data_IF_510059195306
#
_entry.id   IF_510059195306
#
_cell.length_a   1.000
_cell.length_b   1.000
_cell.length_c   1.000
_cell.angle_alpha   90.00
_cell.angle_beta   90.00
_cell.angle_gamma   90.00
#
_symmetry.space_group_name_H-M   'P 1'
#
loop_
_entity.id
_entity.type
_entity.pdbx_description
1 polymer ?
#
# COMPACT_ATOMS: atom_id res chain seq x y z
N UNK A 1 -11.70 -32.58 9.41
CA UNK A 1 -12.15 -30.89 10.04
C UNK A 1 -10.79 -30.14 9.60
N UNK A 2 -10.75 -29.15 9.20
CA UNK A 2 -9.29 -28.15 8.87
C UNK A 2 -8.59 -28.36 10.29
N UNK A 3 -6.89 -28.61 10.73
CA UNK A 3 -6.08 -28.20 11.21
C UNK A 3 -6.30 -26.85 11.36
N UNK A 4 -6.99 -26.29 12.44
CA UNK A 4 -6.76 -24.68 13.21
C UNK A 4 -5.78 -24.72 13.80
N UNK A 5 -4.78 -22.98 13.54
CA UNK A 5 -4.10 -23.19 14.59
C UNK A 5 -3.47 -21.87 13.71
N UNK A 6 -2.02 -21.18 13.91
CA UNK A 6 -1.47 -20.45 13.75
C UNK A 6 -0.82 -20.75 12.38
N UNK A 7 -1.01 -19.63 11.95
CA UNK A 7 0.12 -19.57 10.69
C UNK A 7 1.47 -19.79 10.71
N UNK A 8 2.37 -20.07 9.95
CA UNK A 8 3.78 -20.30 10.42
C UNK A 8 4.18 -19.12 10.82
N UNK A 9 5.28 -18.75 11.90
CA UNK A 9 5.50 -17.59 12.56
C UNK A 9 5.69 -16.25 11.49
N UNK A 10 6.50 -16.68 10.30
CA UNK A 10 7.28 -15.80 9.50
C UNK A 10 6.19 -15.15 8.76
N UNK A 11 4.95 -16.34 8.22
CA UNK A 11 3.80 -15.76 7.43
C UNK A 11 3.26 -15.23 8.00
N UNK A 12 2.62 -15.33 9.27
CA UNK A 12 1.84 -14.51 10.35
C UNK A 12 2.38 -13.51 10.24
N UNK A 13 3.82 -13.27 10.99
CA UNK A 13 4.71 -11.57 10.94
C UNK A 13 3.83 -10.99 9.63
N UNK A 14 4.45 -11.42 8.58
CA UNK A 14 4.19 -10.54 7.16
C UNK A 14 2.74 -10.23 7.27
N UNK A 15 1.61 -11.02 7.03
CA UNK A 15 0.51 -10.84 7.25
C UNK A 15 0.21 -9.36 8.68
N UNK A 16 0.82 -9.28 9.42
CA UNK A 16 0.53 -8.49 10.57
C UNK A 16 1.04 -7.25 10.49
N UNK A 17 2.37 -7.68 10.18
CA UNK A 17 3.11 -6.08 9.52
C UNK A 17 2.56 -4.82 8.39
N UNK A 18 1.61 -5.85 7.52
CA UNK A 18 1.07 -5.86 6.60
C UNK A 18 -0.43 -5.32 6.79
N UNK A 19 -0.49 -5.39 7.81
CA UNK A 19 -2.38 -5.76 7.99
C UNK A 19 -3.13 -4.02 7.90
N UNK A 20 -2.96 -3.11 7.61
CA UNK A 20 -3.47 -1.85 7.43
C UNK A 20 -3.75 -2.10 6.37
N UNK A 21 -2.63 -2.44 5.04
CA UNK A 21 -2.85 -2.28 4.08
C UNK A 21 -3.60 -3.01 2.89
N UNK A 22 -3.87 -4.42 3.93
CA UNK A 22 -4.38 -5.73 3.41
C UNK A 22 -5.80 -5.02 3.60
N UNK A 23 -6.44 -4.47 4.96
CA UNK A 23 -7.60 -4.52 5.45
C UNK A 23 -8.11 -3.38 4.54
N UNK A 24 -7.40 -1.90 3.97
CA UNK A 24 -7.33 -1.11 3.56
C UNK A 24 -8.04 -1.15 1.96
N UNK A 25 -7.43 -2.43 1.42
CA UNK A 25 -7.14 -2.20 -0.46
C UNK A 25 -7.74 -3.66 -0.66
N UNK A 26 -7.99 -4.73 0.11
CA UNK A 26 -8.24 -5.95 -0.57
C UNK A 26 -10.13 -6.49 -0.76
N UNK A 27 -10.38 -6.94 -1.04
CA UNK A 27 -11.63 -7.52 -0.56
C UNK A 27 -11.24 -9.29 -0.15
N UNK A 28 -12.29 -9.16 0.91
CA UNK A 28 -12.01 -10.78 1.42
C UNK A 28 -12.87 -11.69 0.56
N UNK A 29 -14.02 -11.27 0.03
CA UNK A 29 -15.07 -12.02 -0.93
C UNK A 29 -13.80 -12.66 -2.30
N UNK A 30 -12.89 -12.32 -2.63
CA UNK A 30 -12.06 -12.70 -3.80
C UNK A 30 -11.29 -13.98 -2.98
N UNK A 31 -11.04 -14.38 -2.11
CA UNK A 31 -10.43 -15.14 -1.59
C UNK A 31 -11.29 -16.55 -1.06
N UNK A 32 -12.57 -16.62 -0.77
CA UNK A 32 -13.42 -17.23 0.01
C UNK A 32 -13.12 -19.03 -1.21
N UNK A 33 -13.83 -18.40 -2.29
CA UNK A 33 -14.10 -19.67 -2.87
C UNK A 33 -12.63 -20.54 -3.21
N UNK A 34 -11.35 -20.27 -3.41
CA UNK A 34 -10.36 -20.75 -3.39
C UNK A 34 -10.10 -21.41 -1.90
N UNK A 35 -10.22 -20.91 -0.88
CA UNK A 35 -9.99 -21.03 0.75
C UNK A 35 -11.25 -22.05 1.26
N UNK A 36 -12.08 -22.31 0.14
CA UNK A 36 -13.40 -23.09 0.64
C UNK A 36 -12.88 -25.03 -0.31
N UNK A 37 -12.66 -24.52 -1.43
CA UNK A 37 -11.84 -25.69 -2.88
C UNK A 37 -10.84 -26.26 -1.59
N UNK A 38 -10.14 -25.29 -0.47
CA UNK A 38 -8.70 -25.89 -0.48
C UNK A 38 -8.73 -26.65 1.18
N UNK A 39 -10.35 -26.59 1.45
CA UNK A 39 -10.37 -26.84 2.68
C UNK A 39 -9.74 -26.13 3.86
N UNK A 40 -9.81 -24.97 3.48
CA UNK A 40 -8.54 -24.18 4.60
C UNK A 40 -9.72 -23.28 5.43
N UNK A 41 -10.94 -23.10 4.77
CA UNK A 41 -12.16 -22.70 5.49
C UNK A 41 -13.51 -23.21 5.29
N UNK A 42 -14.39 -23.57 6.19
CA UNK A 42 -16.01 -24.45 6.15
C UNK A 42 -16.94 -23.49 5.24
N UNK A 43 -17.83 -23.93 5.17
CA UNK A 43 -19.20 -23.43 4.32
C UNK A 43 -19.86 -22.49 5.12
N UNK A 44 -19.95 -22.95 6.70
CA UNK A 44 -20.53 -21.59 7.20
C UNK A 44 -19.69 -20.41 7.78
N UNK A 45 -18.23 -20.46 7.41
CA UNK A 45 -17.35 -18.95 7.41
C UNK A 45 -17.71 -18.78 6.50
N UNK A 46 -17.26 -19.00 5.13
CA UNK A 46 -17.51 -18.57 3.75
C UNK A 46 -18.46 -17.80 4.03
N UNK A 47 -20.03 -18.18 4.02
CA UNK A 47 -21.34 -17.55 4.13
C UNK A 47 -20.97 -16.38 5.08
N UNK A 48 -20.65 -16.07 6.07
CA UNK A 48 -20.65 -15.57 7.24
C UNK A 48 -19.86 -14.13 6.66
N UNK A 49 -18.41 -14.73 6.18
CA UNK A 49 -17.78 -13.41 5.72
C UNK A 49 -18.63 -12.86 4.28
N UNK A 50 -19.41 -13.71 2.93
CA UNK A 50 -20.38 -13.41 2.22
C UNK A 50 -20.90 -12.23 2.85
N UNK A 51 -21.89 -12.43 3.99
CA UNK A 51 -22.85 -11.72 4.43
C UNK A 51 -22.51 -10.28 5.14
N UNK A 52 -20.56 -10.03 4.88
CA UNK A 52 -20.43 -8.64 5.65
C UNK A 52 -20.56 -7.77 4.63
N UNK A 53 -21.31 -6.41 5.32
CA UNK A 53 -21.88 -5.34 4.08
C UNK A 53 -21.05 -4.69 3.27
N UNK A 54 -19.89 -4.68 4.37
CA UNK A 54 -18.57 -3.74 3.25
C UNK A 54 -17.26 -4.68 3.43
N UNK A 55 -16.83 -4.04 2.40
CA UNK A 55 -15.58 -4.78 1.62
C UNK A 55 -14.18 -4.67 2.96
N UNK A 56 -14.41 -3.83 3.68
CA UNK A 56 -13.51 -3.35 4.91
C UNK A 56 -14.01 -4.88 5.93
N UNK A 57 -15.15 -4.99 6.15
CA UNK A 57 -15.45 -5.93 7.11
C UNK A 57 -15.19 -7.22 6.47
N UNK A 58 -15.79 -7.40 5.30
CA UNK A 58 -14.96 -8.59 4.79
C UNK A 58 -13.57 -8.87 4.89
N UNK A 59 -12.76 -7.93 4.56
CA UNK A 59 -11.08 -7.85 4.42
C UNK A 59 -10.50 -8.70 5.92
N UNK A 60 -11.26 -7.55 6.77
CA UNK A 60 -10.96 -8.13 8.46
C UNK A 60 -11.64 -9.40 8.41
N UNK A 61 -12.56 -9.82 8.39
CA UNK A 61 -12.98 -10.98 8.59
C UNK A 61 -12.30 -12.56 8.18
N UNK A 62 -11.70 -11.89 6.43
CA UNK A 62 -11.56 -12.94 5.98
C UNK A 62 -9.97 -13.19 6.44
N UNK A 63 -8.96 -11.88 7.17
CA UNK A 63 -7.39 -11.78 7.65
C UNK A 63 -7.66 -12.48 8.81
N UNK A 64 -8.60 -12.40 9.60
CA UNK A 64 -8.48 -13.24 10.69
C UNK A 64 -8.61 -14.35 10.53
N UNK A 65 -9.66 -14.74 9.98
CA UNK A 65 -9.42 -16.54 9.45
C UNK A 65 -8.37 -17.21 9.27
N UNK A 66 -7.20 -16.29 7.80
CA UNK A 66 -6.42 -16.29 7.58
C UNK A 66 -5.16 -16.89 8.68
N UNK A 67 -5.37 -15.84 9.45
CA UNK A 67 -4.01 -15.88 11.09
C UNK A 67 -4.60 -17.39 11.94
N UNK A 68 -5.95 -17.61 11.42
CA UNK A 68 -6.27 -18.69 12.12
C UNK A 68 -6.29 -20.03 11.61
N UNK A 69 -6.00 -20.61 10.24
CA UNK A 69 -5.85 -21.24 9.48
C UNK A 69 -5.11 -22.29 9.28
N UNK A 70 -3.92 -22.13 10.75
CA UNK A 70 -2.65 -22.72 11.34
C UNK A 70 -1.86 -23.18 9.79
N UNK A 71 -0.83 -23.85 9.97
CA UNK A 71 0.87 -24.03 9.36
C UNK A 71 0.32 -24.84 8.23
N UNK A 72 -0.15 -24.29 7.60
CA UNK A 72 -0.50 -25.11 5.58
C UNK A 72 -0.38 -24.52 4.86
N UNK A 73 -0.92 -24.36 3.43
CA UNK A 73 -1.36 -24.24 1.90
C UNK A 73 -2.15 -22.31 2.26
N UNK A 74 -2.36 -22.25 3.24
CA UNK A 74 -3.11 -21.01 3.46
C UNK A 74 -2.65 -19.36 2.93
N UNK A 75 -1.51 -19.31 3.39
CA UNK A 75 -0.58 -18.06 3.38
C UNK A 75 -0.30 -18.24 2.15
N UNK A 76 0.13 -19.58 1.13
CA UNK A 76 0.59 -20.05 -0.11
C UNK A 76 -1.06 -19.57 -1.13
N UNK A 77 -1.99 -19.96 -0.61
CA UNK A 77 -3.30 -19.63 -1.48
C UNK A 77 -3.70 -18.06 -1.42
N UNK A 78 -3.54 -17.53 -0.17
CA UNK A 78 -3.27 -15.94 -0.28
C UNK A 78 -2.32 -15.42 -0.83
N UNK A 79 -1.68 -15.40 -1.26
CA UNK A 79 -0.55 -14.41 -1.77
C UNK A 79 -0.78 -15.25 -3.53
N UNK A 80 -0.90 -15.89 -3.61
CA UNK A 80 -1.63 -16.10 -5.10
C UNK A 80 -2.76 -15.38 -5.71
N UNK A 81 -4.02 -15.45 -4.69
CA UNK A 81 -4.72 -14.49 -5.33
C UNK A 81 -4.23 -12.75 -5.03
N UNK A 82 -3.51 -12.50 -4.30
CA UNK A 82 -2.65 -11.11 -4.13
C UNK A 82 -2.20 -11.38 -5.50
N UNK A 83 -1.47 -12.00 -5.84
CA UNK A 83 -0.78 -11.93 -6.98
C UNK A 83 -1.42 -11.50 -8.26
N UNK A 84 -2.55 -11.86 -8.51
CA UNK A 84 -3.33 -11.64 -9.48
C UNK A 84 -4.02 -10.72 -9.11
N UNK A 85 -4.79 -10.08 -8.54
CA UNK A 85 -5.97 -9.32 -8.17
C UNK A 85 -5.20 -7.74 -7.45
N UNK A 86 -3.96 -8.14 -6.68
CA UNK A 86 -3.46 -7.11 -6.19
C UNK A 86 -1.70 -6.98 -6.01
N UNK A 87 -1.18 -7.47 -7.37
CA UNK A 87 0.63 -7.29 -7.55
C UNK A 87 1.26 -6.32 -6.33
N UNK A 88 0.91 -4.96 -6.48
CA UNK A 88 1.77 -4.43 -5.52
C UNK A 88 1.57 -4.90 -4.29
N UNK A 89 0.68 -5.24 -3.96
CA UNK A 89 0.48 -5.68 -2.62
C UNK A 89 0.86 -6.64 -1.84
N UNK A 90 1.09 -7.70 -3.03
CA UNK A 90 1.60 -8.97 -2.67
C UNK A 90 3.29 -9.05 -2.90
N UNK A 91 3.82 -8.43 -3.87
CA UNK A 91 5.38 -7.92 -3.74
C UNK A 91 5.33 -7.45 -2.29
N UNK A 92 4.63 -6.33 -2.11
CA UNK A 92 5.21 -5.54 -0.91
C UNK A 92 5.15 -6.73 0.69
N UNK A 93 3.71 -7.54 0.72
CA UNK A 93 3.83 -8.63 1.78
C UNK A 93 4.95 -9.60 1.45
N UNK A 94 5.24 -10.08 0.76
CA UNK A 94 6.13 -10.83 0.05
C UNK A 94 8.00 -10.95 0.54
N UNK A 95 8.08 -9.01 0.36
CA UNK A 95 9.45 -8.65 0.44
C UNK A 95 9.79 -8.47 2.08
N UNK A 96 8.70 -8.52 2.52
CA UNK A 96 8.54 -8.25 4.50
C UNK A 96 9.15 -6.93 4.50
N UNK A 97 9.51 -6.07 5.13
CA UNK A 97 9.98 -4.75 6.19
C UNK A 97 11.06 -4.61 5.36
N UNK A 98 11.10 -4.17 4.03
CA UNK A 98 12.37 -3.25 3.53
C UNK A 98 12.99 -1.93 4.42
N UNK A 99 13.40 -2.38 5.29
CA UNK A 99 13.87 -1.38 6.44
C UNK A 99 14.54 -0.37 5.68
N UNK A 100 15.00 0.96 5.87
CA UNK A 100 16.11 1.85 5.69
C UNK A 100 16.64 2.11 4.60
N UNK A 101 16.77 1.15 3.65
CA UNK A 101 17.31 0.77 2.42
C UNK A 101 17.28 1.72 0.97
N UNK A 102 15.51 1.75 1.02
CA UNK A 102 15.11 2.41 0.17
C UNK A 102 14.63 3.76 -0.26
N UNK A 103 15.35 4.58 1.00
CA UNK A 103 15.54 6.05 0.93
C UNK A 103 17.45 6.45 1.35
N UNK A 104 18.17 5.38 1.50
CA UNK A 104 19.03 5.73 2.02
C UNK A 104 20.38 6.84 0.87
N UNK A 105 19.83 6.79 -0.33
CA UNK A 105 20.11 7.66 -1.20
C UNK A 105 19.69 9.04 -1.22
N UNK A 106 18.70 9.29 -0.12
CA UNK A 106 18.35 10.67 -0.03
C UNK A 106 19.05 10.84 1.41
N UNK A 107 19.35 10.19 2.46
CA UNK A 107 20.12 10.49 3.28
C UNK A 107 21.57 10.61 2.95
N UNK A 108 22.01 10.18 2.62
CA UNK A 108 23.53 10.42 1.87
C UNK A 108 23.94 11.57 1.72
N UNK A 109 24.76 12.08 2.05
CA UNK A 109 25.22 13.83 2.03
C UNK A 109 25.57 13.84 0.56
N UNK A 110 26.67 12.70 0.22
CA UNK A 110 27.70 12.91 -0.88
C UNK A 110 26.93 12.91 -2.10
N UNK A 111 25.94 11.84 -2.11
CA UNK A 111 25.29 12.00 -3.09
C UNK A 111 23.84 13.22 -3.67
N UNK A 112 23.58 13.68 -2.33
CA UNK A 112 22.58 14.80 -2.74
C UNK A 112 22.93 16.26 -2.10
N UNK A 113 23.13 17.12 -2.30
CA UNK A 113 22.85 18.46 -2.16
C UNK A 113 21.92 19.03 -1.24
N UNK A 114 21.75 19.39 -0.39
CA UNK A 114 20.88 20.51 0.44
C UNK A 114 19.64 21.29 -0.83
N UNK A 115 20.41 21.37 -1.77
CA UNK A 115 20.19 22.58 -3.00
C UNK A 115 19.01 21.76 -3.84
N UNK A 116 19.12 20.18 -3.78
CA UNK A 116 18.42 18.57 -4.16
C UNK A 116 17.11 18.62 -3.21
N UNK A 117 17.60 18.65 -1.78
CA UNK A 117 16.26 18.47 -0.85
C UNK A 117 15.19 19.08 -0.93
N UNK A 118 16.02 21.10 -1.16
CA UNK A 118 14.91 22.16 -0.82
C UNK A 118 13.92 22.07 -2.01
N UNK A 119 14.03 21.42 -3.40
CA UNK A 119 13.82 21.67 -4.66
C UNK A 119 12.44 21.64 -4.58
N UNK A 120 11.27 22.98 -4.82
CA UNK A 120 10.60 22.86 -5.12
C UNK A 120 9.37 22.12 -5.92
N UNK A 121 8.68 21.19 -6.02
CA UNK A 121 8.18 20.23 -7.16
C UNK A 121 7.47 21.55 -8.24
N UNK A 122 7.93 21.05 -9.31
CA UNK A 122 7.00 22.17 -10.40
C UNK A 122 6.05 20.74 -10.96
N UNK A 123 5.71 21.62 -12.09
CA UNK A 123 4.71 20.68 -12.50
C UNK A 123 4.91 19.84 -13.62
N UNK A 124 6.24 19.99 -14.42
CA UNK A 124 6.70 19.19 -15.08
C UNK A 124 7.41 17.68 -14.15
N UNK A 125 7.90 17.90 -12.63
CA UNK A 125 8.27 16.78 -11.83
C UNK A 125 6.97 16.04 -11.19
N UNK A 126 6.06 16.72 -10.82
CA UNK A 126 4.69 16.67 -10.34
C UNK A 126 3.96 15.27 -11.19
N UNK A 127 3.85 15.61 -12.67
CA UNK A 127 3.54 15.38 -13.65
C UNK A 127 4.36 13.33 -13.62
N UNK A 128 5.24 13.47 -13.20
CA UNK A 128 6.66 12.22 -13.61
C UNK A 128 6.29 11.46 -11.90
N UNK A 129 6.10 12.38 -10.48
CA UNK A 129 6.28 11.80 -9.75
C UNK A 129 4.70 11.42 -9.19
N UNK A 130 3.60 11.38 -10.09
CA UNK A 130 2.61 10.75 -10.17
C UNK A 130 2.13 9.65 -10.55
N UNK A 131 3.42 8.71 -11.03
CA UNK A 131 3.38 7.41 -11.24
C UNK A 131 4.54 6.64 -10.33
N UNK A 132 4.46 7.05 -9.26
CA UNK A 132 5.26 6.21 -7.76
C UNK A 132 4.32 6.07 -6.93
N UNK A 133 3.10 6.30 -6.97
CA UNK A 133 1.80 6.73 -6.05
C UNK A 133 1.16 5.45 -6.50
N UNK A 134 1.05 4.31 -5.47
CA UNK A 134 0.78 2.69 -5.77
C UNK A 134 -0.58 2.78 -5.03
N UNK A 135 -0.54 2.38 -3.92
CA UNK A 135 -1.76 1.96 -3.18
C UNK A 135 -1.95 2.68 -2.27
N UNK A 136 -3.55 2.77 -1.36
CA UNK A 136 -3.97 4.11 -0.93
C UNK A 136 -2.88 5.30 -0.29
N UNK A 137 -2.44 5.88 -1.39
CA UNK A 137 -1.80 6.94 -2.04
C UNK A 137 -2.90 8.38 -1.00
N UNK A 138 -4.40 8.18 -1.38
CA UNK A 138 -4.67 9.50 -0.39
C UNK A 138 -3.92 10.08 0.54
N UNK A 139 -3.73 8.77 1.73
CA UNK A 139 -3.32 8.57 2.84
C UNK A 139 -1.88 9.28 3.10
N UNK A 140 -0.93 9.88 1.63
CA UNK A 140 -0.23 10.54 1.99
C UNK A 140 -0.16 12.06 1.78
N UNK A 141 -1.27 12.35 1.35
CA UNK A 141 -1.96 13.87 1.05
C UNK A 141 -2.64 14.51 2.28
N UNK A 142 -3.50 13.43 3.28
CA UNK A 142 -3.95 13.65 4.52
C UNK A 142 -2.57 13.50 4.91
N UNK A 143 -1.33 13.02 5.36
CA UNK A 143 -0.22 13.70 6.11
C UNK A 143 0.10 14.99 5.42
N UNK A 144 0.23 14.83 4.01
CA UNK A 144 1.10 16.53 3.75
C UNK A 144 -0.29 17.78 3.80
N UNK A 145 -1.17 17.19 5.11
CA UNK A 145 -1.93 18.65 5.60
C UNK A 145 -3.02 18.70 4.87
N UNK A 146 -3.40 17.53 3.41
CA UNK A 146 -4.81 18.16 2.73
C UNK A 146 -5.75 17.98 3.29
N UNK A 147 -7.18 18.40 3.23
CA UNK A 147 -7.95 17.89 4.18
C UNK A 147 -8.93 16.58 3.36
N UNK A 148 -9.23 15.63 3.81
CA UNK A 148 -10.12 14.92 3.24
C UNK A 148 -11.26 15.14 1.96
N UNK A 149 -12.09 16.17 2.69
CA UNK A 149 -12.61 16.67 1.93
C UNK A 149 -12.68 17.44 0.25
N UNK A 150 -11.14 18.28 -0.13
CA UNK A 150 -10.21 18.16 -0.74
C UNK A 150 -9.73 17.29 -1.77
N UNK A 151 -9.38 16.83 -1.30
CA UNK A 151 -9.54 15.00 -1.87
C UNK A 151 -10.34 14.46 -2.83
N UNK A 152 -11.30 14.18 -1.95
CA UNK A 152 -12.60 13.85 -2.81
C UNK A 152 -13.23 14.52 -3.46
N UNK A 153 -13.19 16.21 -3.49
CA UNK A 153 -13.79 16.54 -4.24
C UNK A 153 -12.68 16.31 -5.67
N UNK A 154 -11.51 16.07 -5.64
CA UNK A 154 -10.67 16.01 -6.97
C UNK A 154 -10.57 14.52 -7.33
N UNK A 155 -11.42 13.56 -6.77
CA UNK A 155 -11.59 12.32 -7.10
C UNK A 155 -12.83 12.70 -7.89
N UNK A 156 -14.10 13.50 -7.28
CA UNK A 156 -15.35 13.40 -7.99
C UNK A 156 -15.23 14.16 -9.34
N UNK A 157 -14.23 15.19 -9.33
CA UNK A 157 -13.63 15.51 -10.86
C UNK A 157 -13.04 14.68 -11.58
N UNK A 158 -12.15 14.33 -11.30
CA UNK A 158 -11.52 12.80 -11.94
C UNK A 158 -11.63 11.33 -11.33
N UNK A 159 -12.83 10.73 -11.94
CA UNK A 159 -13.40 9.78 -10.90
C UNK A 159 -12.64 8.65 -11.30
N UNK A 160 -11.24 8.43 -13.11
CA UNK A 160 -10.99 7.46 -13.59
C UNK A 160 -9.28 7.91 -13.52
N UNK A 161 -8.96 8.91 -13.52
CA UNK A 161 -8.19 9.60 -13.61
C UNK A 161 -7.45 9.93 -12.08
N UNK A 162 -6.40 8.30 -11.73
CA UNK A 162 -5.39 8.97 -10.22
C UNK A 162 -4.27 9.50 -10.92
N UNK A 163 -3.56 10.04 -11.82
CA UNK A 163 -2.79 10.53 -12.36
C UNK A 163 -3.05 11.91 -12.23
N UNK A 164 -4.39 12.09 -13.33
CA UNK A 164 -5.29 13.37 -12.98
C UNK A 164 -5.05 14.06 -11.39
N UNK A 165 -5.85 13.19 -11.00
CA UNK A 165 -6.16 13.54 -9.32
C UNK A 165 -5.29 13.97 -8.29
N UNK A 166 -3.81 13.18 -8.74
CA UNK A 166 -2.87 13.30 -7.82
C UNK A 166 -1.78 14.70 -8.28
N UNK A 167 -1.83 14.64 -9.26
CA UNK A 167 -1.18 15.91 -10.06
C UNK A 167 -2.03 16.97 -9.81
N UNK A 168 -3.24 17.71 -9.59
CA UNK A 168 -4.12 18.44 -9.25
C UNK A 168 -3.70 18.89 -7.60
N UNK A 169 -3.64 17.55 -6.78
CA UNK A 169 -3.75 17.92 -5.18
C UNK A 169 -2.05 18.69 -5.09
N UNK A 170 -1.19 17.67 -5.64
CA UNK A 170 0.28 18.62 -5.96
C UNK A 170 0.63 19.98 -6.37
N UNK A 171 -0.23 20.15 -7.01
CA UNK A 171 -0.15 21.55 -7.59
C UNK A 171 -1.00 22.77 -6.96
N UNK A 172 -1.49 22.39 -6.02
CA UNK A 172 -2.55 23.49 -4.42
C UNK A 172 -1.44 23.81 -3.53
N UNK A 173 -0.14 22.76 -3.43
CA UNK A 173 0.80 23.51 -2.24
C UNK A 173 2.30 23.37 -2.78
N UNK A 174 2.63 24.36 -1.76
CA UNK A 174 4.12 24.53 -2.33
C UNK A 174 4.78 22.97 -1.65
N UNK A 175 4.91 22.04 -2.09
CA UNK A 175 6.15 20.79 -1.60
C UNK A 175 6.76 20.37 -2.26
N UNK A 176 8.29 20.41 -0.85
CA UNK A 176 9.19 20.02 -1.61
C UNK A 176 10.05 18.83 -1.14
N UNK A 177 10.87 18.17 -2.27
CA UNK A 177 11.41 16.98 -2.46
C UNK A 177 11.49 16.82 -0.99
N UNK A 178 12.12 17.31 0.16
CA UNK A 178 12.49 17.13 1.61
C UNK A 178 10.95 16.70 2.05
N UNK A 179 9.76 17.29 2.34
CA UNK A 179 8.59 17.02 3.13
C UNK A 179 8.47 16.23 2.31
N UNK A 180 8.19 15.78 1.00
CA UNK A 180 7.72 14.92 0.34
C UNK A 180 8.00 13.49 0.52
N UNK A 181 9.68 13.17 0.75
CA UNK A 181 10.44 12.13 0.90
C UNK A 181 10.09 11.58 2.29
N UNK A 182 9.86 12.98 3.46
CA UNK A 182 10.05 12.50 4.67
C UNK A 182 8.22 11.96 5.42
N UNK A 183 7.62 12.16 4.24
CA UNK A 183 6.37 12.03 4.50
C UNK A 183 6.29 10.80 3.97
N UNK A 184 6.83 10.15 2.48
CA UNK A 184 6.48 8.91 2.00
C UNK A 184 6.94 7.85 2.96
N UNK A 185 8.22 8.08 3.75
CA UNK A 185 8.97 7.49 4.69
C UNK A 185 8.04 7.20 6.22
N UNK A 186 7.15 8.05 6.59
CA UNK A 186 6.54 7.23 7.53
C UNK A 186 5.22 6.65 7.10
N UNK A 187 5.16 7.23 5.99
CA UNK A 187 3.70 6.57 5.55
C UNK A 187 4.07 4.77 5.16
N UNK A 188 5.37 4.30 4.94
CA UNK A 188 5.96 3.26 4.54
C UNK A 188 6.25 2.66 5.93
N UNK A 189 6.94 3.36 7.05
CA UNK A 189 7.06 2.91 8.25
C UNK A 189 5.75 2.62 8.76
N UNK A 190 4.68 3.10 8.98
CA UNK A 190 3.41 2.52 9.40
C UNK A 190 2.92 1.55 8.37
N UNK A 191 2.92 1.11 7.11
CA UNK A 191 2.22 0.31 6.20
C UNK A 191 1.23 0.87 5.50
N UNK A 192 0.98 2.13 5.98
CA UNK A 192 -0.26 3.01 5.22
C UNK A 192 -0.62 3.18 3.90
N UNK A 193 0.59 3.04 3.03
CA UNK A 193 0.66 2.61 1.34
C UNK A 193 1.49 2.86 1.03
N UNK A 194 1.35 2.12 -0.04
CA UNK A 194 2.70 1.48 -0.76
C UNK A 194 2.91 2.92 -2.32
N UNK A 195 4.52 3.22 -1.99
CA UNK A 195 5.02 4.28 -3.06
C UNK A 195 6.22 3.23 -3.99
N UNK A 196 6.31 3.73 -4.88
CA UNK A 196 7.61 3.12 -5.56
C UNK A 196 8.82 4.45 -5.57
N UNK A 197 9.75 3.50 -4.50
CA UNK A 197 11.07 4.22 -4.10
C UNK A 197 11.74 4.30 -5.44
N UNK A 198 11.62 3.44 -6.07
CA UNK A 198 13.21 3.08 -7.37
C UNK A 198 12.41 4.33 -8.30
N UNK A 199 11.20 4.05 -8.84
CA UNK A 199 10.71 5.24 -9.96
C UNK A 199 11.26 6.85 -9.39
N UNK A 200 10.97 7.02 -7.76
CA UNK A 200 11.25 8.19 -7.22
C UNK A 200 13.03 8.12 -7.43
N UNK A 201 13.63 7.52 -6.79
CA UNK A 201 15.22 7.67 -6.68
C UNK A 201 15.36 7.86 -8.42
N UNK A 202 15.24 7.33 -9.33
CA UNK A 202 15.25 7.95 -11.01
C UNK A 202 14.99 9.43 -11.37
N UNK A 203 14.20 9.66 -10.59
CA UNK A 203 13.56 10.85 -10.78
C UNK A 203 14.38 12.26 -10.52
N UNK A 204 14.55 11.47 -8.75
CA UNK A 204 15.36 12.65 -8.52
C UNK A 204 16.89 12.59 -8.67
N UNK A 205 17.59 11.48 -9.38
CA UNK A 205 18.47 11.75 -9.84
C UNK A 205 18.98 12.42 -10.78
N UNK A 206 18.01 13.16 -11.85
CA UNK A 206 17.65 13.73 -12.75
C UNK A 206 17.96 15.35 -12.60
N UNK A 207 17.55 15.05 -11.63
CA UNK A 207 17.41 17.23 -10.77
C UNK A 207 18.63 17.43 -10.98
N UNK A 208 18.51 18.96 -11.04
CA UNK A 208 20.15 19.60 -11.43
C UNK A 208 20.79 19.59 -10.38
N UNK A 209 22.16 19.53 -9.89
CA UNK A 209 22.51 20.49 -8.75
C UNK A 209 22.62 21.65 -8.81
#
# INVERSE_FOLDING_TARGET
MPQRGRLKPDDEQRVRENIIILKENIDGQLFLDLFFQKKIITQDERLQIKALPTRLNRADAFLDRLLDSGPGDAYGCFIEILRLNYEAIANTVQQGMVGSSYYSWFENSDNFSSVRRDHKLKAADISQLAECFQVNWPVIFLRLQFSSCLIEQEYVRNPQDKRAVIVNLMKKRDITLKTLVETLRKVEDDHSAIFDWKTLEKFVAKLPL
#
